data_IF_536288763339
#
_entry.id   IF_536288763339
#
_cell.length_a   1.000
_cell.length_b   1.000
_cell.length_c   1.000
_cell.angle_alpha   90.00
_cell.angle_beta   90.00
_cell.angle_gamma   90.00
#
_symmetry.space_group_name_H-M   'P 1'
#
loop_
_entity.id
_entity.type
_entity.pdbx_description
1 polymer ?
#
# COMPACT_ATOMS: atom_id res chain seq x y z
N UNK A 1 -4.61 -16.07 -14.50
CA UNK A 1 -4.54 -15.76 -13.24
C UNK A 1 -4.25 -14.19 -13.26
N UNK A 2 -4.90 -13.70 -12.35
CA UNK A 2 -4.07 -12.16 -12.01
C UNK A 2 -3.46 -12.60 -10.52
N UNK A 3 -2.00 -12.19 -10.93
CA UNK A 3 -1.21 -12.52 -10.01
C UNK A 3 -1.28 -11.21 -8.94
N UNK A 4 -1.50 -11.39 -7.49
CA UNK A 4 -2.02 -10.08 -6.92
C UNK A 4 -0.61 -10.30 -5.82
N UNK A 5 0.22 -9.09 -5.92
CA UNK A 5 1.42 -8.21 -5.29
C UNK A 5 0.68 -7.84 -3.92
N UNK A 6 2.26 -8.06 -3.38
CA UNK A 6 1.79 -7.42 -2.20
C UNK A 6 2.59 -5.72 -2.22
N UNK A 7 1.65 -5.11 -1.82
CA UNK A 7 1.81 -3.33 -1.77
C UNK A 7 1.64 -2.88 -0.52
N UNK A 8 2.89 -1.94 0.17
CA UNK A 8 2.83 -1.51 1.08
C UNK A 8 2.60 -0.07 1.26
N UNK A 9 1.62 0.19 1.60
CA UNK A 9 0.77 1.59 1.54
C UNK A 9 1.29 2.22 2.62
N UNK A 10 2.04 3.46 2.37
CA UNK A 10 2.20 4.41 3.74
C UNK A 10 1.45 5.85 3.72
N UNK A 11 1.15 6.04 4.71
CA UNK A 11 0.01 7.13 5.21
C UNK A 11 0.21 7.57 6.52
N UNK A 12 -0.21 9.17 6.00
CA UNK A 12 0.18 10.01 7.27
C UNK A 12 -1.33 10.02 8.52
N UNK A 13 -1.26 10.00 9.72
CA UNK A 13 -2.06 9.64 10.30
C UNK A 13 -3.15 10.91 10.99
N UNK A 14 -3.81 11.30 11.78
CA UNK A 14 -4.44 12.25 12.38
C UNK A 14 -2.96 13.26 13.58
N UNK A 15 -2.52 12.07 13.78
CA UNK A 15 -1.43 12.25 14.92
C UNK A 15 -0.33 12.74 14.07
N UNK A 16 -0.37 12.98 12.89
CA UNK A 16 1.18 12.84 12.14
C UNK A 16 2.01 11.82 12.02
N UNK A 17 1.80 10.41 12.13
CA UNK A 17 2.31 9.25 12.57
C UNK A 17 2.33 9.24 11.03
N UNK A 18 3.40 8.37 10.94
CA UNK A 18 3.77 7.56 9.21
C UNK A 18 3.02 5.86 9.68
N UNK A 19 2.03 5.39 9.26
CA UNK A 19 1.59 4.30 8.67
C UNK A 19 1.80 3.25 7.95
N UNK A 20 2.31 2.37 8.10
CA UNK A 20 2.69 1.44 7.14
C UNK A 20 1.49 -0.09 6.52
N UNK A 21 0.49 0.54 6.09
CA UNK A 21 -0.50 -0.98 5.68
C UNK A 21 0.17 -2.11 4.86
N UNK A 22 0.42 -3.33 4.22
CA UNK A 22 0.35 -3.65 3.51
C UNK A 22 -0.84 -4.61 3.01
N UNK A 23 -1.21 -4.60 1.48
CA UNK A 23 -2.33 -4.94 0.89
C UNK A 23 -1.89 -5.71 -0.58
N UNK A 24 -2.90 -7.25 -0.70
CA UNK A 24 -2.55 -8.01 -1.58
C UNK A 24 -3.67 -7.74 -2.62
N UNK A 25 -2.58 -6.86 -4.11
CA UNK A 25 -3.57 -6.09 -5.06
C UNK A 25 -2.69 -6.53 -6.25
N UNK A 26 -3.76 -6.49 -7.50
CA UNK A 26 -2.75 -6.53 -8.92
C UNK A 26 -2.32 -4.95 -9.36
N UNK A 27 -2.76 -4.26 -8.42
CA UNK A 27 -2.15 -3.04 -8.79
C UNK A 27 -1.99 -1.87 -7.61
N UNK A 28 -1.13 -1.02 -7.53
CA UNK A 28 -1.53 0.22 -7.07
C UNK A 28 -3.18 0.95 -6.89
N UNK A 29 -3.42 1.34 -8.10
CA UNK A 29 -5.03 1.59 -7.93
C UNK A 29 -5.74 0.68 -7.09
N UNK A 30 -5.70 -0.73 -6.84
CA UNK A 30 -6.27 -1.50 -6.32
C UNK A 30 -6.00 -1.55 -4.80
N UNK A 31 -4.93 -1.56 -4.17
CA UNK A 31 -4.17 -1.24 -3.24
C UNK A 31 -4.73 -0.25 -2.66
N UNK A 32 -4.81 0.89 -3.11
CA UNK A 32 -5.47 2.32 -2.65
C UNK A 32 -6.69 2.22 -2.27
N UNK A 33 -7.59 1.54 -3.16
CA UNK A 33 -9.41 1.41 -2.92
C UNK A 33 -9.14 0.26 -1.87
N UNK A 34 -8.23 -1.15 -1.52
CA UNK A 34 -8.42 -1.62 -0.32
C UNK A 34 -7.83 -0.67 0.75
N UNK A 35 -7.13 0.07 1.03
CA UNK A 35 -6.22 1.15 2.06
C UNK A 35 -7.89 2.22 2.28
N UNK A 36 -8.48 2.71 1.31
CA UNK A 36 -9.30 3.43 1.72
C UNK A 36 -10.77 2.60 2.30
N UNK A 37 -11.14 1.48 2.19
CA UNK A 37 -11.96 0.53 2.46
C UNK A 37 -11.86 0.64 3.72
N UNK A 38 -10.49 -0.04 4.29
CA UNK A 38 -9.81 -0.65 5.35
C UNK A 38 -9.96 0.72 6.72
N UNK A 39 -9.39 1.53 6.53
CA UNK A 39 -8.81 2.83 6.82
C UNK A 39 -9.22 4.25 6.48
N UNK A 40 -10.77 4.06 7.71
CA UNK A 40 -11.49 5.26 7.53
C UNK A 40 -10.96 7.00 7.41
N UNK A 41 -9.48 6.97 7.94
CA UNK A 41 -9.29 8.25 7.51
C UNK A 41 -8.26 8.32 6.62
N UNK A 42 -8.45 7.42 5.50
CA UNK A 42 -8.05 7.89 4.13
C UNK A 42 -8.99 7.77 3.31
N UNK A 43 -9.97 7.04 3.62
CA UNK A 43 -11.40 7.38 3.20
C UNK A 43 -11.81 8.83 2.70
N UNK A 44 -11.89 9.32 4.41
CA UNK A 44 -11.90 11.06 3.63
C UNK A 44 -10.93 11.75 3.84
N UNK A 45 -9.60 11.33 3.47
CA UNK A 45 -8.37 11.95 3.28
C UNK A 45 -7.19 11.05 1.85
N UNK A 46 -7.78 11.22 0.91
CA UNK A 46 -7.27 9.64 0.03
C UNK A 46 -5.81 10.80 -0.29
N UNK A 47 -5.57 12.05 0.00
CA UNK A 47 -4.30 12.90 -0.19
C UNK A 47 -3.69 12.31 0.96
N UNK A 48 -3.83 11.77 2.30
CA UNK A 48 -2.78 11.24 3.39
C UNK A 48 -2.08 10.35 3.23
N UNK A 49 -1.91 9.19 1.97
CA UNK A 49 -1.20 8.40 1.20
C UNK A 49 0.02 9.21 0.92
N UNK A 50 1.02 8.72 1.14
CA UNK A 50 1.88 9.48 1.01
C UNK A 50 2.95 8.40 -0.05
N UNK A 51 2.99 7.41 0.10
CA UNK A 51 3.64 6.29 -0.95
C UNK A 51 3.04 4.95 -1.00
N UNK A 52 2.99 4.28 -2.18
CA UNK A 52 2.37 3.09 -2.36
C UNK A 52 3.24 2.52 -2.94
N UNK A 53 4.15 1.26 -2.44
CA UNK A 53 5.52 0.49 -3.04
C UNK A 53 5.07 -1.07 -3.06
N UNK A 54 4.88 -1.36 -4.18
CA UNK A 54 5.27 -2.47 -4.88
C UNK A 54 5.90 -3.76 -4.37
N UNK A 55 5.85 -4.78 -3.32
CA UNK A 55 6.76 -5.75 -2.99
C UNK A 55 7.06 -6.60 -4.01
N UNK A 56 6.26 -7.00 -4.94
CA UNK A 56 6.06 -7.63 -6.07
C UNK A 56 8.25 -8.10 -7.14
N UNK A 57 9.09 -6.96 -6.52
CA UNK A 57 10.33 -7.25 -6.85
C UNK A 57 10.86 -7.08 -5.63
N UNK A 58 10.67 -8.24 -4.78
CA UNK A 58 11.73 -9.07 -3.96
C UNK A 58 12.70 -9.46 -4.86
N UNK A 59 13.61 -8.64 -5.54
CA UNK A 59 15.10 -9.32 -6.28
C UNK A 59 15.50 -10.12 -6.22
N UNK A 60 14.97 -11.11 -7.16
CA UNK A 60 15.84 -12.78 -6.96
C UNK A 60 17.10 -12.52 -7.60
N UNK A 61 17.95 -11.45 -7.22
CA UNK A 61 19.12 -11.43 -7.21
C UNK A 61 19.93 -11.61 -5.52
N UNK A 62 19.74 -12.39 -4.97
CA UNK A 62 20.30 -13.47 -4.26
C UNK A 62 21.17 -14.15 -5.02
N UNK A 63 21.95 -13.92 -5.69
CA UNK A 63 22.99 -14.96 -6.45
C UNK A 63 24.59 -15.01 -5.32
N UNK A 64 24.27 -15.98 -4.67
CA UNK A 64 25.73 -15.77 -4.21
C UNK A 64 25.68 -17.18 -3.41
#
# INVERSE_FOLDING_TARGET
MTEHKRFTVRYRDASSDYQEECFYAADAFEARVLAMEKIRYIHDHPHAIDLIRCEGQSDSLRVA
#
